data_IF_697369736220
#
_entry.id   IF_697369736220
#
_cell.length_a   1.000
_cell.length_b   1.000
_cell.length_c   1.000
_cell.angle_alpha   90.00
_cell.angle_beta   90.00
_cell.angle_gamma   90.00
#
_symmetry.space_group_name_H-M   'P 1'
#
loop_
_entity.id
_entity.type
_entity.pdbx_description
1 polymer ?
#
# COMPACT_ATOMS: atom_id res chain seq x y z
N UNK A 1 16.31 -5.73 3.19
CA UNK A 1 15.63 -5.31 2.03
C UNK A 1 14.46 -4.61 2.36
N UNK A 2 13.70 -3.83 2.16
CA UNK A 2 12.24 -3.10 2.12
C UNK A 2 12.18 -3.25 0.60
N UNK A 3 13.08 -2.78 -0.24
CA UNK A 3 13.18 -2.16 -1.80
C UNK A 3 12.64 -0.63 -1.95
N UNK A 4 12.87 0.35 -0.89
CA UNK A 4 12.51 1.39 -0.31
C UNK A 4 14.19 2.08 -0.74
N UNK A 5 15.10 1.64 -1.49
CA UNK A 5 16.11 2.58 -1.65
C UNK A 5 16.39 1.55 -2.92
N UNK A 6 16.62 2.59 -4.18
CA UNK A 6 17.46 2.05 -5.53
C UNK A 6 18.32 3.34 -5.49
N UNK A 7 20.02 2.76 -6.46
CA UNK A 7 20.90 3.48 -6.32
C UNK A 7 19.44 4.82 -7.49
N UNK A 8 20.47 5.95 -7.45
CA UNK A 8 20.16 6.83 -8.28
C UNK A 8 19.90 6.96 -9.87
N UNK A 9 20.74 5.89 -9.85
CA UNK A 9 20.94 5.83 -11.43
C UNK A 9 19.62 5.08 -11.99
N UNK A 10 18.68 4.25 -11.04
CA UNK A 10 17.72 4.09 -11.80
C UNK A 10 16.56 4.18 -12.15
N UNK A 11 16.81 5.59 -12.24
CA UNK A 11 15.85 6.75 -12.34
C UNK A 11 15.03 6.56 -13.73
N UNK A 12 15.62 5.83 -14.88
CA UNK A 12 15.48 5.73 -16.00
C UNK A 12 14.64 4.75 -16.46
N UNK A 13 14.11 3.74 -15.45
CA UNK A 13 12.79 2.97 -15.96
C UNK A 13 11.92 2.61 -14.56
N UNK A 14 10.91 3.62 -14.93
CA UNK A 14 10.06 2.88 -14.34
C UNK A 14 9.37 1.66 -15.18
N UNK A 15 9.65 0.35 -14.71
CA UNK A 15 9.16 -0.74 -15.24
C UNK A 15 7.84 -1.01 -14.44
N UNK A 16 7.14 -1.78 -15.00
CA UNK A 16 6.24 -1.97 -14.42
C UNK A 16 5.70 -3.09 -13.40
N UNK A 17 7.44 -3.61 -13.43
CA UNK A 17 7.66 -4.85 -12.56
C UNK A 17 8.33 -4.64 -11.08
N UNK A 18 8.31 -3.30 -10.92
CA UNK A 18 9.44 -2.56 -9.70
C UNK A 18 8.46 -2.89 -8.49
N UNK A 19 8.87 -3.28 -7.08
CA UNK A 19 8.29 -3.92 -6.37
C UNK A 19 8.11 -2.37 -5.37
N UNK A 20 7.46 -1.87 -5.02
CA UNK A 20 7.12 -0.54 -4.24
C UNK A 20 6.98 -0.85 -2.77
N UNK A 21 7.87 -1.10 -2.09
CA UNK A 21 7.77 -1.16 -0.43
C UNK A 21 7.17 -0.24 0.35
N UNK A 22 7.05 1.06 -0.39
CA UNK A 22 6.21 2.01 0.34
C UNK A 22 4.98 2.07 0.92
N UNK A 23 3.97 1.09 -0.54
CA UNK A 23 2.72 0.68 -0.02
C UNK A 23 1.96 0.68 1.28
N UNK A 24 2.96 -0.21 2.77
CA UNK A 24 2.55 -0.75 3.56
C UNK A 24 2.34 0.29 4.57
N UNK A 25 3.33 1.54 4.31
CA UNK A 25 3.24 2.42 4.89
C UNK A 25 2.74 4.06 4.56
N UNK A 26 2.03 3.47 3.41
CA UNK A 26 1.11 4.60 3.29
C UNK A 26 -0.79 4.28 4.13
N UNK A 27 -1.13 5.23 5.04
CA UNK A 27 -1.67 4.90 5.68
C UNK A 27 -3.59 4.80 4.80
N UNK A 28 -4.45 3.66 5.15
CA UNK A 28 -5.27 3.77 5.04
C UNK A 28 -6.06 4.80 4.42
N UNK A 29 -7.04 5.67 5.00
CA UNK A 29 -7.19 7.19 4.23
C UNK A 29 -6.68 7.73 3.38
N UNK A 30 -5.23 7.38 2.57
CA UNK A 30 -4.87 8.27 1.73
C UNK A 30 -5.31 7.49 0.26
N UNK A 31 -5.50 6.13 0.75
CA UNK A 31 -6.00 5.14 -0.59
C UNK A 31 -7.09 5.26 -0.70
N UNK A 32 -8.36 6.09 0.50
CA UNK A 32 -9.52 5.85 0.70
C UNK A 32 -9.41 7.49 -0.06
N UNK A 33 -8.68 7.87 -0.38
CA UNK A 33 -8.80 9.38 -1.13
C UNK A 33 -9.64 10.52 -0.17
N UNK A 34 -8.74 10.00 1.31
CA UNK A 34 -8.86 11.06 2.33
C UNK A 34 -7.42 11.68 2.59
N UNK A 35 -7.65 13.12 3.11
CA UNK A 35 -6.79 13.66 3.55
C UNK A 35 -5.70 13.23 4.61
N UNK A 36 -4.67 13.12 3.71
CA UNK A 36 -3.40 12.39 4.65
C UNK A 36 -3.52 13.21 5.55
N UNK A 37 -3.52 12.48 7.01
CA UNK A 37 -3.43 12.82 8.41
C UNK A 37 -1.75 12.65 8.73
N UNK A 38 -0.99 14.16 8.85
CA UNK A 38 -0.05 14.11 8.81
C UNK A 38 1.27 13.61 10.80
N UNK A 39 0.58 12.34 10.46
CA UNK A 39 1.03 11.57 11.73
C UNK A 39 1.90 11.12 12.28
N UNK A 40 2.62 11.39 11.16
CA UNK A 40 3.88 10.28 10.72
C UNK A 40 5.29 11.05 10.17
N UNK A 41 5.26 12.35 10.66
CA UNK A 41 7.11 12.83 9.82
C UNK A 41 7.73 12.66 10.84
N UNK A 42 7.50 11.39 11.26
CA UNK A 42 8.65 10.91 12.56
C UNK A 42 9.90 10.18 11.98
N UNK A 43 10.88 11.03 12.23
CA UNK A 43 12.44 10.39 11.82
C UNK A 43 12.25 9.19 12.09
N UNK A 44 11.69 8.73 13.65
CA UNK A 44 11.29 7.15 14.08
C UNK A 44 11.22 6.35 13.00
N UNK A 45 9.77 6.63 12.02
CA UNK A 45 9.38 5.66 11.30
C UNK A 45 10.69 5.60 10.48
N UNK A 46 11.46 6.34 9.61
CA UNK A 46 12.57 6.51 9.43
C UNK A 46 13.21 5.30 10.03
N UNK A 47 14.12 4.98 11.19
CA UNK A 47 14.89 4.32 11.50
C UNK A 47 14.21 3.21 11.82
N UNK A 48 12.78 3.16 12.09
CA UNK A 48 12.14 1.64 12.42
C UNK A 48 12.25 0.98 11.55
N UNK A 49 12.27 2.01 9.82
CA UNK A 49 11.99 0.93 8.37
C UNK A 49 13.41 0.91 8.03
N UNK A 50 14.19 1.56 8.42
CA UNK A 50 15.49 0.81 8.61
C UNK A 50 16.24 -0.10 9.25
N UNK A 51 15.91 -0.05 10.62
CA UNK A 51 15.69 -1.26 11.40
C UNK A 51 14.97 -2.60 10.96
N UNK A 52 14.05 -2.38 9.74
CA UNK A 52 13.24 -3.25 9.18
C UNK A 52 11.81 -3.92 10.22
N UNK A 53 11.32 -2.67 11.28
CA UNK A 53 10.33 -2.77 11.72
C UNK A 53 9.09 -2.42 10.79
N UNK A 54 8.17 -3.32 10.64
CA UNK A 54 6.73 -2.93 10.03
C UNK A 54 5.33 -2.22 10.49
N UNK A 55 5.44 -1.34 10.08
CA UNK A 55 4.33 -0.09 10.95
C UNK A 55 3.21 -1.76 11.56
N UNK A 56 2.60 -0.58 12.77
CA UNK A 56 1.59 -1.08 13.42
C UNK A 56 0.23 -1.58 12.73
N UNK A 57 -0.30 -2.54 12.55
CA UNK A 57 -1.98 -2.49 11.95
C UNK A 57 -2.76 -1.56 13.05
N UNK A 58 -3.57 -0.89 12.67
CA UNK A 58 -4.09 -0.28 13.56
C UNK A 58 -5.27 -0.76 13.66
N UNK A 59 -6.31 -0.63 14.57
CA UNK A 59 -7.76 -1.31 14.94
C UNK A 59 -8.53 -0.27 14.11
N UNK A 60 -9.50 -1.31 13.66
CA UNK A 60 -10.04 -1.08 12.49
C UNK A 60 -9.57 -1.12 11.04
N UNK A 61 -8.53 -1.32 10.84
CA UNK A 61 -8.32 -1.68 9.49
C UNK A 61 -8.74 -2.45 8.78
N UNK A 62 -9.08 -2.01 7.65
CA UNK A 62 -10.04 -3.54 6.67
C UNK A 62 -9.17 -4.60 6.20
N UNK A 63 -9.63 -5.89 6.45
CA UNK A 63 -9.45 -7.23 6.21
C UNK A 63 -7.87 -6.89 5.01
N UNK A 64 -8.94 -6.70 3.87
CA UNK A 64 -8.43 -6.98 2.84
C UNK A 64 -7.56 -5.84 2.09
N UNK A 65 -7.11 -4.98 2.81
CA UNK A 65 -5.96 -4.19 3.25
C UNK A 65 -4.72 -4.68 4.33
N UNK A 66 -5.18 -4.89 5.21
CA UNK A 66 -4.54 -6.13 5.77
C UNK A 66 -3.53 -6.50 5.35
N UNK A 67 -4.28 -7.75 4.44
CA UNK A 67 -4.05 -8.76 3.60
C UNK A 67 -2.41 -8.12 2.40
N UNK A 68 -3.08 -7.30 2.03
CA UNK A 68 -1.81 -6.16 1.02
C UNK A 68 -0.93 -6.12 1.87
N UNK A 69 -1.04 -5.36 2.84
CA UNK A 69 0.30 -5.03 3.68
C UNK A 69 1.39 -6.17 4.25
N UNK A 70 0.77 -7.46 4.39
CA UNK A 70 1.17 -8.43 4.49
C UNK A 70 1.94 -9.29 3.50
N UNK A 71 1.38 -8.94 2.36
CA UNK A 71 1.91 -9.19 0.94
C UNK A 71 2.97 -8.86 0.24
N UNK A 72 3.04 -7.29 0.89
CA UNK A 72 4.04 -6.32 0.39
C UNK A 72 5.02 -6.56 1.17
N UNK A 73 5.11 -6.34 2.64
CA UNK A 73 6.34 -7.34 3.37
C UNK A 73 6.29 -8.70 3.54
N UNK A 74 5.99 -9.28 2.37
CA UNK A 74 6.98 -10.40 2.16
C UNK A 74 8.55 -10.76 2.44
N UNK A 75 8.98 -11.38 3.21
CA UNK A 75 10.19 -11.95 3.46
C UNK A 75 10.98 -12.03 2.54
N UNK A 76 10.37 -13.23 1.47
CA UNK A 76 11.05 -13.30 0.36
C UNK A 76 10.63 -12.07 -0.91
N UNK A 77 11.66 -11.29 -1.09
CA UNK A 77 11.08 -10.16 -2.37
C UNK A 77 10.23 -10.57 -3.36
N UNK A 78 10.62 -12.00 -4.31
CA UNK A 78 9.80 -12.28 -5.00
C UNK A 78 8.25 -12.67 -5.01
N UNK A 79 8.34 -13.16 -3.49
CA UNK A 79 6.74 -12.99 -3.32
C UNK A 79 5.62 -11.35 -3.13
N UNK A 80 6.83 -10.44 -2.61
CA UNK A 80 6.05 -8.99 -2.89
C UNK A 80 5.26 -8.79 -4.37
N UNK A 81 4.16 -7.99 -4.30
CA UNK A 81 3.60 -7.98 -5.45
C UNK A 81 4.02 -6.21 -6.61
N UNK A 82 4.43 -6.50 -7.62
CA UNK A 82 4.54 -5.14 -8.10
C UNK A 82 3.69 -4.09 -8.64
N UNK A 83 3.71 -3.02 -8.44
CA UNK A 83 3.42 -2.12 -8.52
C UNK A 83 1.76 -2.31 -9.92
N UNK A 84 2.18 -2.97 -10.73
CA UNK A 84 1.21 -3.08 -11.35
C UNK A 84 0.21 -4.23 -10.74
N UNK A 85 0.61 -5.12 -9.92
CA UNK A 85 -0.41 -6.00 -9.40
C UNK A 85 -1.16 -5.15 -8.29
N UNK A 86 -0.87 -4.05 -7.66
CA UNK A 86 -0.79 -3.38 -6.70
C UNK A 86 -1.90 -2.69 -7.23
N UNK A 87 -2.11 -2.05 -8.61
CA UNK A 87 -2.57 -1.22 -9.22
C UNK A 87 -4.24 -1.87 -9.22
N UNK A 88 -3.78 -2.98 -9.93
CA UNK A 88 -5.31 -3.96 -10.52
C UNK A 88 -6.00 -4.19 -8.93
N UNK A 89 -5.34 -4.67 -7.86
CA UNK A 89 -5.82 -4.17 -6.68
C UNK A 89 -6.79 -3.14 -6.28
N UNK A 90 -6.10 -2.31 -6.51
CA UNK A 90 -6.90 -1.22 -5.80
C UNK A 90 -7.73 -0.76 -7.01
N UNK A 91 -8.02 -0.94 -8.30
CA UNK A 91 -8.50 -0.61 -9.10
C UNK A 91 -10.03 -1.30 -8.75
N UNK A 92 -9.83 -3.17 -8.89
CA UNK A 92 -11.28 -3.86 -8.40
C UNK A 92 -11.96 -3.48 -7.16
N UNK A 93 -10.73 -3.10 -5.98
CA UNK A 93 -11.65 -2.50 -4.90
C UNK A 93 -12.35 -1.06 -5.29
N UNK A 94 -11.81 -0.39 -5.97
CA UNK A 94 -12.92 1.14 -6.38
C UNK A 94 -14.15 0.42 -7.25
N UNK A 95 -14.13 -0.42 -8.37
CA UNK A 95 -15.03 -0.96 -8.98
C UNK A 95 -16.41 -1.28 -7.69
N UNK A 96 -15.65 -2.70 -6.97
CA UNK A 96 -16.50 -3.18 -6.20
C UNK A 96 -17.25 -2.11 -4.97
N UNK A 97 -16.87 -1.02 -5.04
CA UNK A 97 -17.69 0.15 -3.92
C UNK A 97 -18.13 0.87 -4.35
N UNK A 98 -17.98 0.78 -6.21
CA UNK A 98 -18.72 1.77 -7.36
C UNK A 98 -20.17 0.50 -7.05
N UNK A 99 -19.99 -0.44 -7.26
CA UNK A 99 -20.98 -1.29 -7.93
C UNK A 99 -22.26 -1.68 -6.55
N UNK A 100 -21.60 -2.11 -5.48
CA UNK A 100 -22.11 -1.90 -4.67
C UNK A 100 -23.00 -0.53 -3.83
N UNK A 101 -23.00 1.00 -4.15
CA UNK A 101 -23.44 1.66 -4.08
C UNK A 101 -24.46 1.74 -5.15
N UNK A 102 -24.28 1.35 -6.04
CA UNK A 102 -25.29 1.18 -7.87
C UNK A 102 -26.58 0.26 -7.21
N UNK A 103 -26.24 -0.52 -6.59
CA UNK A 103 -27.02 -1.97 -6.06
C UNK A 103 -27.81 -1.22 -4.29
N UNK A 104 -27.13 -0.45 -3.86
CA UNK A 104 -28.32 -0.08 -2.54
C UNK A 104 -28.81 0.95 -3.47
N UNK A 105 -28.48 1.72 -4.21
CA UNK A 105 -29.71 3.01 -5.34
C UNK A 105 -30.76 2.11 -5.93
N UNK A 106 -30.09 0.95 -6.45
CA UNK A 106 -31.70 0.07 -6.98
C UNK A 106 -32.63 -0.44 -6.33
N UNK A 107 -32.20 -0.82 -4.95
CA UNK A 107 -32.57 -1.20 -3.31
C UNK A 107 -33.37 -0.33 -2.78
N UNK A 108 -33.65 0.92 -3.05
CA UNK A 108 -34.34 1.83 -2.84
C UNK A 108 -35.45 1.89 -3.44
#
# INVERSE_FOLDING_TARGET
>A
DLGLCKPVNYFQSFKNNDIYGVLPFVTPEVLRGQPYTLATHDFQLSLDICKGKCPKIIENTSQCYIDLMKKCWNINPLKRPTATEIKKIIENWKKNITINNFNKELKK
#
